data_IF_540505635228
#
_entry.id   IF_540505635228
#
_cell.length_a   1.000
_cell.length_b   1.000
_cell.length_c   1.000
_cell.angle_alpha   90.00
_cell.angle_beta   90.00
_cell.angle_gamma   90.00
#
_symmetry.space_group_name_H-M   'P 1'
#
loop_
_entity.id
_entity.type
_entity.pdbx_description
1 polymer ?
#
# COMPACT_ATOMS: atom_id res chain seq x y z
N UNK A 1 17.03 -39.34 29.89
CA UNK A 1 17.90 -38.72 28.35
C UNK A 1 18.22 -40.77 28.02
N UNK A 2 17.17 -40.84 28.46
CA UNK A 2 16.22 -42.68 27.05
C UNK A 2 14.78 -42.57 27.20
N UNK A 3 14.79 -43.20 26.16
CA UNK A 3 12.82 -43.12 26.06
C UNK A 3 11.87 -42.32 25.25
N UNK A 4 13.16 -41.37 24.53
CA UNK A 4 12.09 -40.36 23.67
C UNK A 4 12.01 -40.76 21.88
N UNK A 5 12.97 -41.81 21.28
CA UNK A 5 12.72 -42.02 20.18
C UNK A 5 12.69 -43.35 19.88
N UNK A 6 11.31 -44.44 19.78
CA UNK A 6 11.29 -45.50 18.84
C UNK A 6 9.87 -44.98 18.48
N UNK A 7 9.91 -44.38 17.50
CA UNK A 7 8.93 -44.24 15.96
C UNK A 7 9.73 -45.39 15.10
N UNK A 8 8.67 -46.44 14.83
CA UNK A 8 8.97 -47.28 13.96
C UNK A 8 8.60 -46.57 12.34
N UNK A 9 9.29 -46.11 11.45
CA UNK A 9 8.85 -45.77 10.26
C UNK A 9 8.55 -47.06 9.79
N UNK A 10 7.14 -47.22 9.02
CA UNK A 10 6.63 -48.24 8.54
C UNK A 10 6.46 -47.23 7.24
N UNK A 11 6.86 -48.01 5.79
CA UNK A 11 6.79 -48.02 4.43
C UNK A 11 5.25 -47.53 3.74
N UNK A 12 4.69 -46.45 4.11
CA UNK A 12 3.48 -45.96 3.17
C UNK A 12 3.22 -44.71 4.11
N UNK A 13 4.20 -43.82 3.93
CA UNK A 13 3.61 -42.81 4.78
C UNK A 13 3.41 -41.35 3.55
N UNK A 14 2.89 -41.61 2.68
CA UNK A 14 2.48 -40.79 1.41
C UNK A 14 0.77 -40.81 1.88
N UNK A 15 0.81 -39.71 2.28
CA UNK A 15 -1.05 -38.76 2.41
C UNK A 15 -2.18 -39.14 3.61
N UNK A 16 -1.60 -38.40 4.46
CA UNK A 16 -2.34 -38.14 5.22
C UNK A 16 -3.38 -36.28 5.39
N UNK A 17 -3.11 -35.77 4.36
CA UNK A 17 -3.72 -34.56 4.17
C UNK A 17 -4.49 -34.26 2.89
N UNK A 18 -4.13 -35.39 1.97
CA UNK A 18 -5.31 -35.48 -0.01
C UNK A 18 -6.66 -35.95 0.79
N UNK A 19 -6.64 -37.07 1.59
CA UNK A 19 -8.15 -37.54 1.38
C UNK A 19 -9.30 -36.77 2.14
N UNK A 20 -9.32 -36.00 3.32
CA UNK A 20 -10.28 -35.26 4.02
C UNK A 20 -10.99 -33.99 3.03
N UNK A 21 -10.78 -33.56 2.17
CA UNK A 21 -11.47 -33.04 0.92
C UNK A 21 -12.38 -33.55 0.01
N UNK A 22 -12.32 -35.07 -0.14
CA UNK A 22 -12.90 -35.88 -1.48
C UNK A 22 -14.55 -36.22 -0.10
N UNK A 23 -14.64 -35.79 0.59
CA UNK A 23 -16.00 -36.02 1.32
C UNK A 23 -16.96 -34.85 1.62
N UNK A 24 -16.85 -33.79 1.10
CA UNK A 24 -17.41 -32.54 0.92
C UNK A 24 -18.84 -32.78 -0.15
N UNK A 25 -19.86 -33.35 0.56
CA UNK A 25 -20.82 -33.57 -0.38
C UNK A 25 -21.94 -32.39 -1.07
N UNK A 26 -21.93 -33.03 -2.57
CA UNK A 26 -21.87 -31.95 -3.65
C UNK A 26 -22.80 -30.99 -3.39
N UNK A 27 -22.77 -30.22 -3.15
CA UNK A 27 -23.52 -29.01 -3.10
C UNK A 27 -23.43 -27.85 -4.43
N UNK A 28 -24.53 -27.62 -4.88
CA UNK A 28 -25.30 -26.52 -5.82
C UNK A 28 -24.76 -25.64 -5.89
N UNK A 29 -23.77 -25.64 -6.84
CA UNK A 29 -22.72 -24.24 -7.49
C UNK A 29 -23.41 -23.07 -7.87
N UNK A 30 -24.54 -22.99 -7.77
CA UNK A 30 -25.67 -21.68 -7.83
C UNK A 30 -26.30 -21.28 -6.67
N UNK A 31 -25.75 -21.86 -5.75
CA UNK A 31 -26.88 -21.63 -4.14
C UNK A 31 -25.19 -20.46 -3.55
N UNK A 32 -25.89 -19.00 -3.08
CA UNK A 32 -24.88 -17.89 -2.87
C UNK A 32 -24.49 -18.46 -1.56
N UNK A 33 -23.44 -18.69 -1.73
CA UNK A 33 -22.34 -18.71 -0.15
C UNK A 33 -22.81 -17.14 1.36
N UNK A 34 -23.87 -17.61 1.46
CA UNK A 34 -24.43 -17.03 2.52
C UNK A 34 -22.89 -16.79 3.77
N UNK A 35 -22.06 -15.42 3.83
CA UNK A 35 -21.45 -15.33 4.45
C UNK A 35 -21.76 -14.96 6.22
N UNK A 36 -21.29 -16.39 6.80
CA UNK A 36 -22.14 -16.61 8.30
C UNK A 36 -20.99 -16.08 9.40
N UNK A 37 -20.04 -14.56 8.82
CA UNK A 37 -19.62 -13.81 9.32
C UNK A 37 -20.48 -12.75 9.49
N UNK A 38 -21.29 -12.33 9.75
CA UNK A 38 -21.67 -11.02 10.02
C UNK A 38 -22.24 -11.29 12.10
N UNK A 39 -21.74 -12.32 12.79
CA UNK A 39 -21.71 -12.59 14.00
C UNK A 39 -20.01 -12.36 14.77
N UNK A 40 -18.77 -12.06 13.53
CA UNK A 40 -17.82 -11.79 14.75
C UNK A 40 -16.89 -10.52 14.53
N UNK A 41 -17.43 -10.33 16.03
CA UNK A 41 -16.92 -9.17 16.35
C UNK A 41 -15.18 -8.59 16.98
N UNK A 42 -14.45 -7.88 16.27
CA UNK A 42 -12.75 -7.94 16.28
C UNK A 42 -11.93 -8.09 17.80
N UNK A 43 -13.09 -8.63 18.64
CA UNK A 43 -12.72 -8.55 19.91
C UNK A 43 -13.34 -10.39 20.37
N UNK A 44 -12.92 -11.20 19.98
CA UNK A 44 -13.32 -12.27 20.31
C UNK A 44 -12.19 -13.15 20.00
N UNK A 45 -11.68 -13.63 21.41
CA UNK A 45 -10.28 -14.21 21.75
C UNK A 45 -10.85 -16.28 21.71
N UNK A 46 -10.35 -16.13 20.75
CA UNK A 46 -10.07 -17.74 19.98
C UNK A 46 -10.19 -18.85 20.90
N UNK A 47 -8.85 -18.63 22.06
CA UNK A 47 -8.27 -19.10 22.91
C UNK A 47 -9.54 -19.07 24.42
N UNK A 48 -9.97 -18.37 24.49
CA UNK A 48 -11.29 -18.92 25.84
C UNK A 48 -11.82 -20.20 25.84
N UNK A 49 -12.68 -20.98 24.45
CA UNK A 49 -13.75 -21.73 24.38
C UNK A 49 -13.13 -23.16 23.09
N UNK A 50 -12.93 -24.26 23.76
CA UNK A 50 -12.78 -25.74 23.07
C UNK A 50 -13.34 -26.00 22.20
N UNK A 51 -14.39 -25.39 21.65
CA UNK A 51 -14.74 -25.39 20.30
C UNK A 51 -13.89 -24.37 19.33
N UNK A 52 -13.73 -23.45 19.71
CA UNK A 52 -13.10 -22.10 18.74
C UNK A 52 -11.78 -22.73 18.66
N UNK A 53 -10.75 -23.09 19.34
CA UNK A 53 -9.87 -24.36 19.18
C UNK A 53 -9.57 -25.28 17.82
N UNK A 54 -10.71 -26.65 18.39
CA UNK A 54 -11.28 -26.97 17.07
C UNK A 54 -11.46 -27.36 15.68
N UNK A 55 -12.00 -25.49 16.13
CA UNK A 55 -12.07 -25.19 14.52
C UNK A 55 -10.91 -24.73 13.83
N UNK A 56 -10.53 -24.34 14.77
CA UNK A 56 -8.58 -23.43 13.73
C UNK A 56 -7.93 -25.08 13.82
N UNK A 57 -7.71 -26.01 14.88
CA UNK A 57 -7.30 -27.07 13.74
C UNK A 57 -7.83 -27.90 12.91
N UNK A 58 -8.72 -27.75 12.29
CA UNK A 58 -9.98 -28.04 11.36
C UNK A 58 -9.70 -27.16 9.93
N UNK A 59 -8.42 -26.35 10.46
CA UNK A 59 -7.87 -25.81 9.10
C UNK A 59 -8.57 -24.52 8.67
N UNK A 60 -9.77 -23.70 9.32
CA UNK A 60 -10.36 -22.74 9.04
C UNK A 60 -9.27 -21.31 9.47
N UNK A 61 -8.79 -20.52 8.32
CA UNK A 61 -8.04 -19.29 8.91
C UNK A 61 -8.11 -18.52 10.12
N UNK A 62 -7.43 -18.03 10.46
CA UNK A 62 -7.75 -17.30 11.94
C UNK A 62 -8.67 -15.95 11.46
N UNK A 63 -9.65 -15.62 11.72
CA UNK A 63 -10.83 -15.03 10.86
C UNK A 63 -10.58 -13.48 10.67
N UNK A 64 -9.17 -13.24 11.31
CA UNK A 64 -8.16 -11.99 10.96
C UNK A 64 -7.70 -11.72 9.64
N UNK A 65 -7.05 -13.14 9.57
CA UNK A 65 -6.03 -13.74 8.33
C UNK A 65 -7.07 -13.71 6.86
N UNK A 66 -7.85 -14.14 7.17
CA UNK A 66 -9.15 -14.32 6.39
C UNK A 66 -9.60 -13.25 5.79
N UNK A 67 -10.05 -12.62 6.74
CA UNK A 67 -10.21 -11.28 6.02
C UNK A 67 -9.25 -9.98 5.68
N UNK A 68 -7.82 -10.24 6.25
CA UNK A 68 -7.09 -9.71 5.61
C UNK A 68 -6.12 -10.30 4.20
N UNK A 69 -6.63 -12.02 3.84
CA UNK A 69 -6.52 -12.16 2.26
C UNK A 69 -7.42 -11.78 1.56
N UNK A 70 -8.73 -11.23 2.01
CA UNK A 70 -9.70 -11.17 1.22
C UNK A 70 -9.72 -9.10 0.98
N UNK A 71 -8.84 -8.85 1.30
CA UNK A 71 -9.50 -7.13 1.34
C UNK A 71 -7.99 -6.60 1.67
N UNK A 72 -6.55 -6.89 1.71
CA UNK A 72 -5.85 -6.38 1.20
C UNK A 72 -4.86 -6.85 -0.39
N UNK A 73 -4.06 -5.63 -0.87
CA UNK A 73 -3.92 -6.34 -2.00
C UNK A 73 -2.74 -7.43 -1.88
N UNK A 74 -2.12 -8.34 -2.71
CA UNK A 74 -0.91 -8.77 -2.72
C UNK A 74 -0.05 -8.75 -2.11
N UNK A 75 0.85 -7.64 -2.91
CA UNK A 75 1.92 -6.81 -2.46
C UNK A 75 2.00 -6.60 -0.51
N UNK A 76 1.15 -6.11 -0.47
CA UNK A 76 1.12 -6.43 1.25
C UNK A 76 0.83 -7.36 1.69
N UNK A 77 0.25 -8.32 1.35
CA UNK A 77 0.12 -9.43 1.99
C UNK A 77 1.33 -10.32 1.96
N UNK A 78 2.49 -10.23 0.78
CA UNK A 78 3.50 -10.35 0.77
C UNK A 78 4.88 -10.35 1.55
N UNK A 79 4.77 -8.00 1.28
CA UNK A 79 5.43 -7.50 2.55
C UNK A 79 5.28 -7.98 3.71
N UNK A 80 4.20 -8.36 4.27
CA UNK A 80 3.72 -8.85 5.63
C UNK A 80 4.80 -9.65 5.85
N UNK A 81 4.21 -10.70 4.94
CA UNK A 81 4.34 -11.92 4.94
C UNK A 81 6.30 -12.48 5.20
N UNK A 82 7.05 -12.02 4.54
CA UNK A 82 8.30 -11.82 4.49
C UNK A 82 8.84 -10.97 6.16
N UNK A 83 8.03 -9.61 6.21
CA UNK A 83 8.63 -9.45 7.26
C UNK A 83 8.68 -10.21 9.00
N UNK A 84 7.36 -11.20 8.62
CA UNK A 84 7.35 -12.27 9.81
C UNK A 84 8.41 -13.23 9.59
N UNK A 85 8.54 -13.60 8.30
CA UNK A 85 9.63 -14.44 8.40
C UNK A 85 11.13 -14.02 8.64
N UNK A 86 11.48 -13.28 8.45
CA UNK A 86 12.32 -11.91 8.84
C UNK A 86 12.57 -12.02 10.56
N UNK A 87 11.49 -11.70 11.02
CA UNK A 87 11.48 -11.62 12.85
C UNK A 87 11.59 -12.59 13.19
N UNK A 88 10.77 -14.17 12.69
CA UNK A 88 10.76 -14.86 13.16
C UNK A 88 12.12 -15.77 12.90
N UNK A 89 12.82 -15.40 11.88
CA UNK A 89 14.50 -15.92 11.95
C UNK A 89 15.24 -15.05 12.50
N UNK A 90 14.89 -14.31 12.90
CA UNK A 90 15.92 -13.40 13.70
C UNK A 90 15.71 -13.66 15.29
N UNK A 91 14.06 -14.13 16.04
CA UNK A 91 13.83 -14.22 17.20
C UNK A 91 14.62 -16.11 17.16
N UNK A 92 14.53 -16.96 16.50
CA UNK A 92 15.33 -18.04 16.64
C UNK A 92 16.69 -18.26 16.65
N UNK A 93 17.35 -17.10 16.07
CA UNK A 93 18.61 -16.77 16.00
C UNK A 93 19.14 -16.38 17.46
N UNK A 94 18.13 -15.44 18.08
CA UNK A 94 18.36 -15.24 19.50
C UNK A 94 18.26 -16.21 20.32
N UNK A 95 17.28 -16.83 20.15
CA UNK A 95 17.17 -18.33 20.95
C UNK A 95 18.17 -18.99 20.96
N UNK A 96 18.74 -19.08 20.02
CA UNK A 96 19.61 -20.17 19.81
C UNK A 96 21.24 -19.62 20.17
N UNK A 97 21.56 -18.20 19.84
CA UNK A 97 22.68 -17.60 20.76
C UNK A 97 22.36 -17.28 22.29
N UNK A 98 21.50 -17.52 22.96
CA UNK A 98 20.99 -17.75 23.91
C UNK A 98 21.52 -18.69 24.57
N UNK A 99 20.74 -19.98 23.89
CA UNK A 99 21.11 -21.69 24.56
C UNK A 99 22.88 -21.88 24.00
N UNK A 100 23.21 -21.20 23.20
CA UNK A 100 24.60 -21.67 22.97
C UNK A 100 25.68 -20.80 23.94
N UNK A 101 24.83 -19.70 24.69
CA UNK A 101 25.75 -19.31 25.40
C UNK A 101 25.98 -20.01 26.89
N UNK A 102 24.43 -20.08 27.01
CA UNK A 102 24.16 -21.12 28.50
C UNK A 102 24.68 -22.18 28.50
N UNK A 103 24.98 -23.11 27.53
CA UNK A 103 25.57 -24.30 27.39
C UNK A 103 27.29 -24.07 27.11
N UNK A 104 28.02 -22.89 26.76
CA UNK A 104 29.19 -22.44 26.88
C UNK A 104 29.65 -22.23 29.04
N UNK A 105 28.16 -21.33 29.35
CA UNK A 105 29.03 -21.02 30.82
C UNK A 105 28.65 -22.70 31.78
N UNK A 106 27.39 -23.49 31.63
CA UNK A 106 27.47 -25.08 31.85
C UNK A 106 28.64 -25.74 31.26
N UNK A 107 29.34 -25.41 30.52
CA UNK A 107 30.41 -26.16 29.97
C UNK A 107 31.72 -25.59 30.87
N UNK A 108 32.12 -24.31 31.24
CA UNK A 108 32.92 -23.12 31.87
C UNK A 108 32.50 -23.80 33.70
N UNK A 109 31.60 -23.80 34.30
CA UNK A 109 31.44 -24.59 35.34
C UNK A 109 31.27 -25.66 35.70
N UNK A 110 31.53 -26.87 34.72
CA UNK A 110 31.89 -27.89 34.92
C UNK A 110 33.30 -28.34 34.79
N UNK A 111 33.92 -27.63 34.19
CA UNK A 111 35.10 -27.64 34.65
C UNK A 111 35.51 -27.01 36.01
N UNK A 112 35.39 -25.82 36.31
CA UNK A 112 35.51 -25.66 37.70
C UNK A 112 35.17 -26.18 38.46
N UNK A 113 33.94 -26.81 38.42
CA UNK A 113 33.71 -28.09 39.88
C UNK A 113 34.69 -29.32 39.70
N UNK A 114 35.07 -29.35 38.71
CA UNK A 114 35.54 -30.95 38.36
C UNK A 114 37.25 -30.51 39.00
N UNK A 115 37.94 -29.28 38.82
CA UNK A 115 38.99 -28.41 39.29
C UNK A 115 38.47 -28.33 40.48
N UNK A 116 37.86 -27.75 41.33
CA UNK A 116 37.40 -27.77 42.92
C UNK A 116 37.37 -29.06 43.36
N UNK A 117 36.81 -30.26 42.74
CA UNK A 117 37.23 -31.12 43.74
C UNK A 117 38.34 -32.03 43.74
N UNK A 118 39.01 -31.85 42.36
CA UNK A 118 40.40 -32.43 42.48
C UNK A 118 41.37 -31.62 43.59
N UNK A 119 41.42 -30.37 43.96
CA UNK A 119 42.01 -29.71 44.71
C UNK A 119 41.36 -29.96 46.27
N UNK A 120 39.86 -30.35 46.82
CA UNK A 120 39.73 -29.89 47.41
C UNK A 120 39.94 -31.78 48.08
N UNK A 121 40.41 -32.78 46.98
CA UNK A 121 40.54 -34.29 47.76
C UNK A 121 42.41 -34.44 47.88
N UNK A 122 43.20 -33.79 47.03
CA UNK A 122 44.32 -33.04 47.30
C UNK A 122 44.57 -32.45 48.91
N UNK A 123 43.85 -31.99 49.34
CA UNK A 123 43.76 -30.89 50.30
C UNK A 123 43.41 -31.77 51.60
N UNK A 124 42.44 -32.91 51.44
CA UNK A 124 42.41 -33.76 52.19
C UNK A 124 43.00 -34.89 52.70
N UNK A 125 43.97 -35.12 51.45
CA UNK A 125 45.03 -35.77 51.86
C UNK A 125 46.46 -35.37 52.12
N UNK A 126 46.47 -33.83 52.69
CA UNK A 126 47.47 -33.17 53.30
C UNK A 126 47.27 -33.26 54.52
N UNK A 127 48.42 -33.36 55.37
CA UNK A 127 48.31 -33.26 57.12
C UNK A 127 47.75 -31.73 57.60
N UNK A 128 46.88 -31.64 58.64
CA UNK A 128 46.47 -30.35 58.90
C UNK A 128 46.90 -28.76 58.66
N UNK A 129 48.49 -28.97 59.25
CA UNK A 129 48.97 -27.89 59.29
C UNK A 129 48.76 -26.99 58.10
N UNK A 130 49.52 -27.77 56.94
CA UNK A 130 49.66 -27.63 55.65
C UNK A 130 48.75 -26.92 54.31
N UNK A 131 47.31 -27.75 55.16
CA UNK A 131 46.10 -28.02 53.91
C UNK A 131 45.72 -26.81 53.94
N UNK A 132 45.45 -26.06 55.54
CA UNK A 132 45.10 -24.91 56.26
C UNK A 132 45.58 -23.76 55.10
N UNK A 133 47.06 -23.68 55.54
CA UNK A 133 47.47 -22.71 54.47
C UNK A 133 47.94 -22.80 52.98
N UNK A 134 47.70 -23.70 52.60
CA UNK A 134 47.26 -23.68 50.78
C UNK A 134 45.38 -23.06 50.66
N UNK A 135 44.59 -23.86 51.35
CA UNK A 135 42.91 -23.43 51.38
C UNK A 135 43.54 -21.73 51.55
N UNK A 136 43.94 -21.36 52.66
CA UNK A 136 43.65 -19.78 52.74
C UNK A 136 44.61 -18.59 51.49
N UNK A 137 45.75 -19.51 51.41
CA UNK A 137 46.07 -18.63 50.10
C UNK A 137 45.23 -18.80 48.66
N UNK A 138 44.64 -19.72 48.33
CA UNK A 138 43.86 -20.13 47.35
C UNK A 138 42.43 -19.65 47.65
N UNK A 139 41.62 -19.24 48.77
CA UNK A 139 40.69 -18.00 49.00
C UNK A 139 41.01 -16.60 48.70
N UNK A 140 42.08 -16.72 49.07
CA UNK A 140 42.53 -15.11 48.93
C UNK A 140 43.01 -14.94 47.06
N UNK A 141 43.35 -15.83 46.57
CA UNK A 141 43.37 -15.52 44.95
C UNK A 141 41.70 -16.07 44.55
N UNK A 142 41.07 -16.53 44.84
CA UNK A 142 39.50 -16.29 44.10
C UNK A 142 38.77 -14.93 44.54
N UNK A 143 38.87 -14.53 45.93
CA UNK A 143 39.06 -13.05 45.90
C UNK A 143 39.11 -12.16 45.66
N UNK A 144 40.05 -11.93 44.71
CA UNK A 144 41.01 -11.41 43.65
C UNK A 144 40.40 -11.06 42.51
N UNK A 145 39.96 -12.91 41.87
CA UNK A 145 39.51 -12.98 40.86
C UNK A 145 38.03 -12.18 40.44
N UNK A 146 37.64 -12.20 41.59
CA UNK A 146 35.81 -11.87 41.87
C UNK A 146 36.38 -10.60 42.03
N UNK A 147 37.14 -9.61 42.25
CA UNK A 147 36.98 -8.40 42.59
C UNK A 147 37.52 -7.57 41.30
N UNK A 148 38.49 -8.82 40.44
CA UNK A 148 38.66 -8.22 39.06
C UNK A 148 37.67 -8.40 37.98
N UNK A 149 36.25 -9.81 37.98
CA UNK A 149 35.67 -10.09 37.26
C UNK A 149 34.26 -9.10 37.50
N UNK A 150 34.08 -8.39 38.94
CA UNK A 150 33.22 -7.03 39.30
C UNK A 150 33.58 -5.77 39.03
N UNK A 151 34.91 -5.64 38.53
CA UNK A 151 35.84 -4.51 38.06
C UNK A 151 35.45 -4.43 36.34
N UNK A 152 35.63 -5.10 35.81
CA UNK A 152 35.10 -6.10 34.30
C UNK A 152 33.69 -5.69 34.46
N UNK A 153 33.55 -6.24 34.88
CA UNK A 153 31.24 -6.07 34.86
C UNK A 153 30.83 -4.76 34.77
N UNK A 154 31.75 -3.75 35.71
CA UNK A 154 30.94 -2.43 35.77
C UNK A 154 31.73 -1.76 34.78
N UNK A 155 32.87 -2.29 34.26
CA UNK A 155 33.43 -1.07 32.98
C UNK A 155 32.53 -1.28 31.82
N UNK A 156 32.13 -2.78 31.17
CA UNK A 156 31.12 -3.36 30.14
C UNK A 156 29.48 -2.76 30.32
N UNK A 157 29.16 -2.27 31.91
CA UNK A 157 28.19 -1.54 31.71
C UNK A 157 27.93 0.01 31.68
N UNK A 158 28.83 0.36 31.77
CA UNK A 158 29.32 1.94 31.77
C UNK A 158 29.44 1.87 29.86
N UNK A 159 30.32 1.14 29.51
CA UNK A 159 30.13 1.34 27.70
C UNK A 159 28.99 0.63 27.62
N UNK A 160 28.36 -0.05 27.70
CA UNK A 160 27.05 -0.36 27.44
C UNK A 160 25.92 0.87 27.06
N UNK A 161 26.03 1.49 28.32
CA UNK A 161 24.84 2.61 28.85
C UNK A 161 25.10 3.86 28.02
N UNK A 162 26.62 4.22 27.19
CA UNK A 162 27.29 5.25 27.11
C UNK A 162 26.92 4.98 25.47
N UNK A 163 26.75 3.67 24.88
CA UNK A 163 26.27 2.93 23.56
C UNK A 163 24.26 3.08 23.05
N UNK A 164 24.06 2.86 24.20
CA UNK A 164 22.77 2.95 24.47
C UNK A 164 22.49 4.68 24.46
N UNK A 165 22.87 5.47 24.86
CA UNK A 165 22.68 7.47 24.66
C UNK A 165 22.93 7.59 23.57
N UNK A 166 24.39 7.01 22.87
CA UNK A 166 24.50 7.29 21.94
C UNK A 166 23.05 6.91 21.04
N UNK A 167 22.49 5.59 20.66
CA UNK A 167 21.82 5.17 19.91
C UNK A 167 20.21 6.21 20.28
N UNK A 168 20.11 6.43 21.30
CA UNK A 168 18.74 7.35 21.55
C UNK A 168 19.01 8.38 21.39
N UNK A 169 20.16 8.85 20.78
CA UNK A 169 20.38 10.50 20.51
C UNK A 169 20.03 10.05 18.56
N UNK A 170 20.88 9.24 18.14
CA UNK A 170 20.31 9.13 16.90
C UNK A 170 19.27 8.76 16.50
N UNK A 171 18.81 7.75 17.15
CA UNK A 171 17.14 7.83 16.76
C UNK A 171 16.20 8.55 17.17
N UNK A 172 16.26 10.11 18.43
CA UNK A 172 15.93 11.40 18.25
C UNK A 172 15.85 12.21 16.84
N UNK A 173 17.20 11.94 16.32
CA UNK A 173 17.96 12.64 14.88
C UNK A 173 16.85 12.14 13.97
N UNK A 174 16.98 10.91 13.92
CA UNK A 174 16.11 10.27 12.41
C UNK A 174 14.37 10.16 12.89
N UNK A 175 14.01 10.53 13.79
CA UNK A 175 12.69 10.92 14.49
C UNK A 175 12.41 12.26 13.70
N UNK A 176 13.23 13.20 14.25
CA UNK A 176 13.26 14.79 13.81
C UNK A 176 13.17 15.02 12.31
N UNK A 177 14.54 13.98 11.52
CA UNK A 177 14.29 14.53 10.07
C UNK A 177 13.19 13.49 9.70
N UNK A 178 12.77 12.25 10.01
CA UNK A 178 11.20 12.00 9.30
C UNK A 178 10.06 12.77 9.85
N UNK A 179 9.76 13.69 10.72
CA UNK A 179 8.81 14.84 11.11
C UNK A 179 9.06 15.91 9.85
N UNK A 180 10.19 16.22 9.57
CA UNK A 180 10.63 17.08 8.56
C UNK A 180 10.21 16.96 6.68
N UNK A 181 10.54 15.74 6.70
CA UNK A 181 10.30 14.84 5.45
C UNK A 181 8.65 14.91 5.21
N UNK A 182 8.16 14.27 5.92
CA UNK A 182 6.58 14.48 6.06
C UNK A 182 5.70 15.67 5.80
N UNK A 183 6.45 17.19 6.59
CA UNK A 183 6.01 18.09 6.25
C UNK A 183 6.19 18.68 5.07
N UNK A 184 7.40 17.95 4.58
CA UNK A 184 7.79 18.54 3.09
C UNK A 184 6.88 18.12 2.34
N UNK A 185 6.37 16.74 2.58
CA UNK A 185 5.85 16.22 1.29
C UNK A 185 4.68 17.08 1.15
N UNK A 186 3.91 17.19 2.34
CA UNK A 186 2.39 18.12 2.55
C UNK A 186 2.53 19.22 1.73
N UNK A 187 3.87 19.66 1.92
CA UNK A 187 3.95 21.54 1.35
C UNK A 187 3.60 20.84 -0.12
N UNK A 188 4.19 19.74 -0.68
CA UNK A 188 4.25 19.81 -2.37
C UNK A 188 3.47 19.17 -2.88
N UNK A 189 2.65 18.32 -2.11
CA UNK A 189 1.36 17.95 -2.60
C UNK A 189 -0.07 19.02 -2.43
N UNK A 190 0.13 19.77 -1.46
CA UNK A 190 -0.72 21.33 -1.67
C UNK A 190 -0.23 21.91 -2.67
N UNK A 191 0.71 22.23 -3.15
CA UNK A 191 1.45 23.25 -4.22
C UNK A 191 1.02 22.63 -5.73
N UNK A 192 1.34 21.01 -5.43
CA UNK A 192 0.61 20.21 -6.77
C UNK A 192 -0.73 20.55 -6.64
N UNK A 193 -1.79 20.05 -5.74
CA UNK A 193 -3.06 20.71 -5.68
C UNK A 193 -3.53 21.93 -6.40
N UNK A 194 -2.56 22.89 -5.64
CA UNK A 194 -2.74 24.52 -6.19
C UNK A 194 -2.66 24.51 -7.57
N UNK A 195 -1.19 23.60 -8.08
CA UNK A 195 -1.28 23.97 -9.88
C UNK A 195 -1.99 23.14 -10.68
N UNK A 196 -2.52 21.88 -10.11
CA UNK A 196 -4.08 21.25 -11.14
C UNK A 196 -5.19 22.17 -10.52
N UNK A 197 -5.50 22.63 -9.63
CA UNK A 197 -6.64 23.30 -9.94
C UNK A 197 -6.36 24.61 -11.00
N UNK A 198 -5.20 25.35 -11.30
CA UNK A 198 -5.04 26.46 -11.87
C UNK A 198 -4.89 25.81 -13.15
N UNK A 199 -4.20 24.82 -13.61
CA UNK A 199 -4.28 23.86 -14.90
C UNK A 199 -6.02 23.99 -15.41
N UNK A 200 -6.53 23.13 -14.71
CA UNK A 200 -8.44 22.68 -14.81
C UNK A 200 -8.93 23.92 -15.12
N UNK A 201 -8.61 25.28 -14.16
CA UNK A 201 -9.26 26.23 -14.80
C UNK A 201 -8.98 27.23 -15.89
N UNK A 202 -7.61 27.22 -16.56
CA UNK A 202 -7.49 27.55 -17.94
C UNK A 202 -7.35 26.68 -19.02
N UNK A 203 -7.98 25.06 -18.54
CA UNK A 203 -8.52 24.64 -19.94
C UNK A 203 -9.89 24.81 -19.49
N UNK A 204 -10.71 25.17 -18.46
CA UNK A 204 -11.92 25.93 -19.46
C UNK A 204 -11.86 26.91 -19.69
N UNK A 205 -10.97 28.21 -19.64
CA UNK A 205 -11.01 29.86 -20.32
C UNK A 205 -10.81 29.40 -21.69
N UNK A 206 -9.83 28.33 -21.79
CA UNK A 206 -9.10 28.09 -23.64
C UNK A 206 -10.08 27.91 -24.46
N UNK A 207 -11.19 27.21 -24.18
CA UNK A 207 -12.36 26.91 -25.10
C UNK A 207 -13.04 28.05 -25.44
N UNK A 208 -13.69 28.86 -24.54
CA UNK A 208 -14.65 29.85 -24.31
C UNK A 208 -13.92 30.92 -25.31
N UNK A 209 -12.49 31.08 -24.89
CA UNK A 209 -11.74 32.52 -25.48
C UNK A 209 -11.44 31.90 -27.38
N UNK A 210 -11.47 30.66 -27.39
CA UNK A 210 -10.78 30.31 -28.72
C UNK A 210 -12.36 30.22 -29.80
N UNK A 211 -13.38 29.75 -28.38
CA UNK A 211 -14.85 29.87 -29.45
C UNK A 211 -15.39 31.07 -29.43
N UNK A 212 -14.87 31.72 -28.69
CA UNK A 212 -15.28 33.40 -28.82
C UNK A 212 -15.14 34.11 -29.89
N UNK A 213 -13.56 33.74 -30.42
CA UNK A 213 -12.77 34.22 -31.18
C UNK A 213 -12.85 33.87 -32.53
N UNK A 214 -13.66 32.45 -32.66
CA UNK A 214 -13.95 31.48 -33.86
C UNK A 214 -15.03 31.98 -34.79
N UNK A 215 -16.04 32.35 -33.11
CA UNK A 215 -17.69 32.95 -34.23
C UNK A 215 -17.19 34.55 -34.22
N UNK A 216 -16.24 35.12 -34.20
CA UNK A 216 -15.77 37.01 -34.00
C UNK A 216 -15.30 36.58 -35.79
N UNK A 217 -14.60 35.43 -36.36
CA UNK A 217 -13.71 35.27 -37.19
C UNK A 217 -14.86 36.18 -38.67
N UNK A 218 -13.99 36.79 -39.37
CA UNK A 218 -14.57 36.81 -40.92
C UNK A 218 -14.93 35.61 -41.32
N UNK A 219 -13.81 34.38 -41.38
CA UNK A 219 -14.56 33.34 -42.43
C UNK A 219 -15.78 32.91 -41.50
N UNK A 220 -16.24 32.80 -40.33
CA UNK A 220 -17.45 31.98 -39.86
C UNK A 220 -18.40 33.10 -40.08
N UNK A 221 -18.03 34.37 -40.02
CA UNK A 221 -19.80 34.97 -40.60
C UNK A 221 -19.92 34.85 -42.09
N UNK A 222 -19.01 34.96 -43.06
CA UNK A 222 -19.04 34.38 -44.37
C UNK A 222 -19.60 33.35 -44.65
N UNK A 223 -19.37 32.90 -43.95
CA UNK A 223 -19.53 30.56 -43.89
C UNK A 223 -21.12 31.09 -43.89
N UNK A 224 -21.75 31.48 -42.77
CA UNK A 224 -22.91 31.59 -42.08
C UNK A 224 -24.08 32.30 -43.08
N UNK A 225 -23.18 33.41 -43.95
CA UNK A 225 -23.86 33.99 -44.79
C UNK A 225 -24.34 33.24 -46.31
N UNK A 226 -23.05 32.38 -46.59
CA UNK A 226 -23.17 31.02 -47.60
C UNK A 226 -23.98 30.38 -47.22
N UNK A 227 -24.23 29.56 -45.59
CA UNK A 227 -25.10 28.63 -45.49
C UNK A 227 -26.79 29.57 -45.59
N UNK A 228 -27.07 30.21 -45.14
CA UNK A 228 -27.99 30.89 -45.31
C UNK A 228 -28.79 31.43 -46.50
N UNK A 229 -27.86 31.33 -47.90
CA UNK A 229 -27.92 31.59 -48.79
C UNK A 229 -28.95 30.16 -49.36
N UNK A 230 -27.81 29.24 -48.91
CA UNK A 230 -27.66 28.05 -49.87
C UNK A 230 -29.64 27.47 -48.97
N UNK A 231 -30.03 27.63 -47.99
CA UNK A 231 -30.99 27.27 -47.56
C UNK A 231 -32.16 27.67 -47.78
N UNK A 232 -31.75 29.17 -47.61
CA UNK A 232 -33.19 29.99 -48.61
C UNK A 232 -33.29 29.68 -50.07
N UNK A 233 -32.50 29.78 -50.71
CA UNK A 233 -32.44 28.83 -52.49
C UNK A 233 -32.94 27.60 -52.19
N UNK A 234 -32.69 26.85 -51.45
CA UNK A 234 -33.30 25.28 -51.37
C UNK A 234 -34.47 25.41 -51.00
N UNK A 235 -35.51 26.36 -50.26
CA UNK A 235 -36.68 26.77 -49.87
C UNK A 235 -37.05 26.92 -50.34
N UNK A 236 -36.54 28.29 -51.51
CA UNK A 236 -37.46 29.05 -52.52
C UNK A 236 -37.93 27.94 -54.09
N UNK A 237 -36.97 27.00 -54.05
CA UNK A 237 -36.74 25.98 -55.38
C UNK A 237 -37.92 25.20 -54.94
N UNK A 238 -38.05 24.79 -53.61
CA UNK A 238 -38.91 23.46 -53.04
C UNK A 238 -39.98 24.22 -53.38
N UNK A 239 -40.31 25.49 -52.92
CA UNK A 239 -41.85 26.21 -52.66
C UNK A 239 -42.48 26.47 -54.64
N UNK A 240 -41.28 27.05 -54.94
CA UNK A 240 -41.73 27.19 -56.28
C UNK A 240 -42.23 26.30 -57.55
N UNK A 241 -41.73 24.96 -57.17
CA UNK A 241 -42.23 23.36 -57.09
C UNK A 241 -43.00 22.70 -56.77
N UNK A 242 -43.77 23.63 -55.68
CA UNK A 242 -44.77 22.94 -55.17
C UNK A 242 -46.08 24.00 -55.28
N UNK A 243 -45.30 25.25 -55.83
CA UNK A 243 -46.50 26.24 -56.29
C UNK A 243 -46.97 26.12 -57.38
N UNK A 244 -45.83 25.70 -59.13
CA UNK A 244 -45.40 25.00 -60.59
C UNK A 244 -46.88 24.15 -60.48
N UNK A 245 -46.66 23.10 -59.37
CA UNK A 245 -47.47 21.77 -59.80
C UNK A 245 -48.91 22.57 -59.08
N UNK A 246 -49.48 23.22 -58.40
CA UNK A 246 -51.17 23.51 -58.20
C UNK A 246 -51.49 24.78 -59.27
N UNK A 247 -50.13 25.28 -59.64
CA UNK A 247 -50.72 26.50 -61.14
C UNK A 247 -49.74 26.55 -62.31
N UNK A 248 -50.31 25.29 -63.24
CA UNK A 248 -49.34 25.40 -64.24
C UNK A 248 -49.17 26.02 -65.47
N UNK A 249 -50.47 27.27 -65.48
CA UNK A 249 -50.53 28.04 -66.00
C UNK A 249 -50.04 29.92 -65.75
N UNK A 250 -49.42 29.73 -64.58
CA UNK A 250 -49.05 31.03 -64.48
C UNK A 250 -47.90 31.09 -64.91
N UNK A 251 -47.34 32.00 -65.61
CA UNK A 251 -46.11 32.69 -65.56
C UNK A 251 -45.45 32.74 -64.37
N UNK A 252 -44.47 32.72 -64.00
CA UNK A 252 -43.12 33.60 -63.00
C UNK A 252 -42.10 33.57 -63.82
N UNK A 253 -41.86 35.27 -63.90
CA UNK A 253 -40.71 36.00 -64.15
C UNK A 253 -39.27 35.13 -63.28
N UNK A 254 -38.35 35.83 -63.81
CA UNK A 254 -36.81 34.89 -63.79
C UNK A 254 -36.52 34.63 -62.35
N UNK A 255 -35.98 33.58 -62.11
CA UNK A 255 -35.33 32.55 -61.18
C UNK A 255 -34.07 33.59 -60.34
N UNK A 256 -34.83 34.25 -59.21
CA UNK A 256 -34.13 35.82 -58.34
C UNK A 256 -32.47 35.07 -58.50
N UNK A 257 -32.35 33.77 -58.65
CA UNK A 257 -30.62 33.43 -57.91
C UNK A 257 -29.40 32.80 -58.83
N UNK A 258 -30.33 33.62 -60.49
CA UNK A 258 -29.53 33.21 -61.80
C UNK A 258 -28.56 34.54 -61.75
N UNK A 259 -27.35 33.58 -61.71
CA UNK A 259 -26.32 34.93 -61.61
C UNK A 259 -25.55 35.36 -63.02
N UNK A 260 -26.19 36.49 -63.07
CA UNK A 260 -25.54 36.97 -65.24
C UNK A 260 -24.16 37.50 -64.81
N UNK A 261 -23.61 37.46 -65.86
CA UNK A 261 -22.11 37.96 -66.24
C UNK A 261 -22.18 39.41 -65.77
N UNK A 262 -23.02 39.71 -65.99
CA UNK A 262 -23.52 41.32 -65.92
C UNK A 262 -23.55 42.07 -64.39
N UNK A 263 -24.01 41.12 -63.47
CA UNK A 263 -23.93 41.06 -61.70
C UNK A 263 -22.59 41.10 -61.15
N UNK A 264 -21.52 40.68 -62.05
CA UNK A 264 -20.09 40.12 -61.50
C UNK A 264 -19.96 41.55 -61.49
N UNK A 265 -20.14 42.96 -62.42
CA UNK A 265 -19.44 44.25 -62.61
C UNK A 265 -19.92 44.98 -61.20
N UNK A 266 -21.26 44.18 -60.27
CA UNK A 266 -21.47 45.33 -59.46
C UNK A 266 -20.83 45.38 -58.14
N UNK A 267 -19.99 46.82 -57.39
CA UNK A 267 -19.84 46.31 -56.31
C UNK A 267 -20.49 46.41 -54.92
N UNK A 268 -20.40 45.36 -54.04
CA UNK A 268 -21.09 44.95 -53.25
C UNK A 268 -20.73 45.21 -51.80
N UNK A 269 -21.61 46.54 -51.35
CA UNK A 269 -20.72 47.28 -50.26
C UNK A 269 -20.77 46.45 -48.72
N UNK A 270 -19.49 46.21 -48.38
CA UNK A 270 -19.12 45.12 -47.22
C UNK A 270 -20.33 45.20 -46.03
N UNK A 271 -20.02 46.26 -46.15
CA UNK A 271 -21.19 46.69 -44.59
C UNK A 271 -22.35 47.44 -44.64
N UNK A 272 -23.83 47.33 -44.60
CA UNK A 272 -24.95 47.51 -44.21
C UNK A 272 -24.85 47.28 -42.90
N UNK A 273 -25.35 48.56 -42.03
CA UNK A 273 -26.02 47.99 -40.85
C UNK A 273 -27.24 48.12 -41.30
N UNK A 274 -28.08 47.21 -40.61
CA UNK A 274 -29.06 46.92 -40.26
C UNK A 274 -29.98 48.10 -38.92
N UNK A 275 -30.67 48.31 -39.30
CA UNK A 275 -31.45 49.76 -38.44
C UNK A 275 -32.40 49.12 -37.42
N UNK A 276 -32.07 48.56 -36.42
CA UNK A 276 -32.47 47.84 -34.97
C UNK A 276 -33.25 48.96 -34.21
N UNK A 277 -33.81 49.60 -34.93
CA UNK A 277 -34.48 50.42 -34.17
C UNK A 277 -35.33 49.65 -33.87
N UNK A 278 -36.53 49.73 -32.71
CA UNK A 278 -37.61 49.26 -31.72
C UNK A 278 -38.81 49.82 -32.80
N UNK A 279 -39.66 49.01 -33.43
CA UNK A 279 -40.69 49.87 -33.96
C UNK A 279 -41.25 50.62 -32.80
N UNK A 280 -42.11 51.70 -33.37
CA UNK A 280 -42.92 52.76 -32.11
C UNK A 280 -44.16 52.30 -31.55
N UNK A 281 -44.36 52.25 -30.75
CA UNK A 281 -45.00 51.75 -29.25
C UNK A 281 -46.74 52.07 -29.95
N UNK A 282 -47.24 51.37 -30.20
CA UNK A 282 -48.89 51.13 -30.47
C UNK A 282 -49.99 51.67 -29.29
#
# INVERSE_FOLDING_TARGET
MKDLFKTKVYKGDQGYYALLMSDLGHQDPEKELQARWAGLKNSTNVWHTSSAAEEYERGILHPQLARELYTLPSEVLMARATKEIVLSQHLQMALVNRVHDAGRLITFMDHRVKQQQEELDVLKSKDGPEAVVEAEERASKLKEELEKIKAEKAEELLRHEASERELRGHLGDAQHLLKEARARARRMDDELLQSMKDLEHARAELPVTAVAEYKGSLGFKEGLKRMGRVTYEYGYRVALARFRARHPDANIEEDPFTIYPEDDSVPMERQQDFDDSAPPES
#
